data_IF_534214274023
#
_entry.id   IF_534214274023
#
_cell.length_a   1.000
_cell.length_b   1.000
_cell.length_c   1.000
_cell.angle_alpha   90.00
_cell.angle_beta   90.00
_cell.angle_gamma   90.00
#
_symmetry.space_group_name_H-M   'P 1'
#
loop_
_entity.id
_entity.type
_entity.pdbx_description
1 polymer ?
#
# COMPACT_ATOMS: atom_id res chain seq x y z
N UNK A 1 -17.05 14.59 -11.76
CA UNK A 1 -15.84 14.22 -10.93
C UNK A 1 -15.02 12.91 -11.40
N UNK A 2 -13.65 13.33 -11.55
CA UNK A 2 -13.11 12.23 -11.74
C UNK A 2 -12.33 11.21 -10.49
N UNK A 3 -12.87 10.33 -10.05
CA UNK A 3 -12.46 9.84 -9.03
C UNK A 3 -11.59 9.05 -9.63
N UNK A 4 -10.40 9.48 -9.74
CA UNK A 4 -8.98 8.79 -10.27
C UNK A 4 -7.76 9.64 -9.11
N UNK A 5 -7.16 8.30 -8.27
CA UNK A 5 -6.49 8.13 -7.33
C UNK A 5 -5.52 7.14 -7.95
N UNK A 6 -4.34 6.95 -6.86
CA UNK A 6 -3.61 5.80 -6.42
C UNK A 6 -3.19 6.15 -5.23
N UNK A 7 -2.48 4.41 -4.88
CA UNK A 7 -1.78 4.16 -3.79
C UNK A 7 -0.03 3.64 -4.71
N UNK A 8 0.78 4.59 -4.16
CA UNK A 8 1.73 4.31 -4.50
C UNK A 8 2.91 3.81 -3.14
N UNK A 9 3.59 2.93 -3.04
CA UNK A 9 4.76 2.41 -2.64
C UNK A 9 6.25 2.02 -2.86
N UNK A 10 6.70 2.92 -1.81
CA UNK A 10 8.46 2.87 -2.66
C UNK A 10 9.06 1.80 -1.42
N UNK A 11 9.67 0.62 -2.12
CA UNK A 11 10.70 -0.44 -1.37
C UNK A 11 11.78 -0.63 -2.13
N UNK A 12 12.65 -1.35 -1.18
CA UNK A 12 14.29 -1.50 -1.79
C UNK A 12 14.24 -2.67 -2.49
N UNK A 13 15.19 -2.93 -3.34
CA UNK A 13 14.90 -3.99 -4.36
C UNK A 13 15.63 -5.49 -3.94
N UNK A 14 16.33 -5.15 -3.16
CA UNK A 14 17.42 -6.19 -2.52
C UNK A 14 16.39 -6.86 -1.00
N UNK A 15 15.99 -6.36 -0.90
CA UNK A 15 15.10 -6.93 0.21
C UNK A 15 13.56 -6.59 1.14
N UNK A 16 13.15 -6.02 -0.03
CA UNK A 16 12.02 -4.91 -0.28
C UNK A 16 11.64 -4.56 1.25
N UNK A 17 12.26 -3.86 1.90
CA UNK A 17 12.52 -3.14 3.41
C UNK A 17 11.03 -2.02 2.54
N UNK A 18 10.32 -1.26 3.24
CA UNK A 18 9.02 -0.32 2.69
C UNK A 18 10.14 1.20 3.09
N UNK A 19 10.37 2.08 2.32
CA UNK A 19 10.95 3.20 2.22
C UNK A 19 9.93 4.27 2.20
N UNK A 20 8.89 4.45 1.94
CA UNK A 20 7.81 4.93 1.63
C UNK A 20 6.48 5.15 1.10
N UNK A 21 5.29 6.05 1.61
CA UNK A 21 4.32 5.89 0.81
C UNK A 21 3.42 7.02 0.72
N UNK A 22 3.20 7.25 -0.85
CA UNK A 22 1.96 7.95 -1.71
C UNK A 22 0.80 7.89 -1.79
N UNK A 23 -0.14 8.73 -1.46
CA UNK A 23 -1.23 8.61 -2.27
C UNK A 23 -2.33 10.03 -2.52
N UNK A 24 -3.45 9.37 -3.41
CA UNK A 24 -3.87 10.82 -3.85
C UNK A 24 -5.09 10.31 -4.50
N UNK A 25 -6.19 10.45 -3.27
CA UNK A 25 -7.71 10.02 -3.75
C UNK A 25 -8.68 10.41 -2.30
N UNK A 26 -10.04 10.53 -2.53
CA UNK A 26 -10.53 10.71 -1.83
C UNK A 26 -10.89 9.78 -0.39
N UNK A 27 -10.66 10.16 1.01
CA UNK A 27 -10.47 9.72 1.79
C UNK A 27 -9.01 9.18 2.47
N UNK A 28 -8.06 9.67 1.64
CA UNK A 28 -6.62 8.91 1.51
C UNK A 28 -6.12 9.31 2.84
N UNK A 29 -6.56 10.37 3.88
CA UNK A 29 -6.15 10.76 4.54
C UNK A 29 -6.15 9.79 6.14
N UNK A 30 -6.92 8.72 5.85
CA UNK A 30 -7.30 8.03 6.88
C UNK A 30 -6.16 6.60 6.41
N UNK A 31 -5.31 6.65 5.89
CA UNK A 31 -4.30 5.31 5.58
C UNK A 31 -3.06 6.03 5.34
N UNK A 32 -2.78 7.05 6.11
CA UNK A 32 -1.40 7.71 7.15
C UNK A 32 -1.16 7.43 8.36
N UNK A 33 -2.06 6.86 8.99
CA UNK A 33 -1.60 6.54 10.27
C UNK A 33 -1.02 4.27 9.89
N UNK A 34 -1.70 3.56 8.91
CA UNK A 34 -1.18 2.47 8.25
C UNK A 34 0.29 2.88 7.84
N UNK A 35 0.40 3.86 6.61
CA UNK A 35 1.85 4.36 6.21
C UNK A 35 2.86 4.12 7.04
N UNK A 36 2.29 5.28 8.48
CA UNK A 36 3.12 5.53 9.65
C UNK A 36 3.67 4.43 10.26
N UNK A 37 2.42 3.36 10.65
CA UNK A 37 3.10 2.31 11.50
C UNK A 37 4.08 1.13 11.08
N UNK A 38 3.47 1.06 9.30
CA UNK A 38 4.66 0.55 8.54
C UNK A 38 5.94 0.81 8.64
N UNK A 39 6.11 1.66 8.56
CA UNK A 39 7.23 2.31 8.18
C UNK A 39 8.31 2.55 9.57
N UNK A 40 7.58 2.90 10.77
CA UNK A 40 8.14 2.78 12.12
C UNK A 40 8.11 0.57 12.27
N UNK A 41 7.45 -0.30 11.88
CA UNK A 41 7.61 -0.98 12.51
C UNK A 41 8.77 -2.16 11.50
N UNK A 42 8.66 -1.07 10.50
CA UNK A 42 10.29 -1.66 9.49
C UNK A 42 9.75 -2.54 8.29
N UNK A 43 8.48 -2.84 7.87
CA UNK A 43 7.61 -3.68 7.01
C UNK A 43 8.31 -3.80 5.91
N UNK A 44 8.21 -4.71 5.83
CA UNK A 44 8.80 -5.05 4.06
C UNK A 44 7.15 -5.34 3.14
N UNK A 45 7.12 -5.36 1.84
CA UNK A 45 5.90 -5.63 0.69
C UNK A 45 5.52 -6.84 1.16
N UNK A 46 6.09 -7.71 1.50
CA UNK A 46 5.13 -9.34 1.70
C UNK A 46 4.41 -8.86 3.35
N UNK A 47 4.64 -8.36 4.55
CA UNK A 47 4.03 -8.06 5.21
C UNK A 47 2.54 -7.55 5.30
N UNK A 48 2.63 -6.38 4.06
CA UNK A 48 1.28 -5.62 3.74
C UNK A 48 0.63 -6.16 2.95
N UNK A 49 1.50 -7.39 1.48
CA UNK A 49 0.74 -7.80 0.83
C UNK A 49 -0.11 -9.20 1.21
N UNK A 50 0.79 -9.80 2.35
CA UNK A 50 0.23 -10.89 3.22
C UNK A 50 -1.17 -10.75 4.31
N UNK A 51 -1.28 -9.16 4.74
CA UNK A 51 -2.36 -8.77 5.42
C UNK A 51 -3.86 -9.20 4.70
N UNK A 52 -4.56 -9.85 5.79
CA UNK A 52 -5.68 -9.71 4.86
C UNK A 52 -6.60 -7.60 5.03
N UNK A 53 -7.23 -7.29 4.34
CA UNK A 53 -7.98 -6.25 4.25
C UNK A 53 -9.09 -6.29 3.26
N UNK A 54 -9.70 -5.51 4.67
CA UNK A 54 -11.50 -6.30 4.62
C UNK A 54 -11.58 -5.23 3.35
N UNK A 55 -12.43 -5.86 3.14
CA UNK A 55 -13.51 -5.71 1.70
C UNK A 55 -14.94 -5.04 2.28
N UNK A 56 -15.52 -4.04 1.39
CA UNK A 56 -15.11 -2.92 0.81
C UNK A 56 -14.40 -1.99 1.23
N UNK A 57 -13.02 -1.63 1.15
CA UNK A 57 -12.51 -0.49 1.49
C UNK A 57 -11.22 0.25 0.90
N UNK A 58 -10.75 1.69 1.40
CA UNK A 58 -9.45 2.10 0.23
C UNK A 58 -8.53 1.31 0.81
N UNK A 59 -8.59 0.39 1.96
CA UNK A 59 -7.05 -0.14 2.18
C UNK A 59 -6.85 -1.07 1.39
N UNK A 60 -7.92 -1.53 0.45
CA UNK A 60 -7.60 -2.56 -0.42
C UNK A 60 -6.43 -2.48 -1.00
N UNK A 61 -6.70 -0.62 -1.68
CA UNK A 61 -5.56 -0.62 -2.63
C UNK A 61 -3.98 -0.04 -1.96
N UNK A 62 -3.87 -0.25 -0.73
CA UNK A 62 -2.60 -0.43 -0.39
C UNK A 62 -1.96 -1.93 -0.20
N UNK A 63 -2.81 -2.94 -0.22
CA UNK A 63 -2.87 -4.39 -0.09
C UNK A 63 -2.06 -4.35 -1.85
N UNK A 64 -2.49 -4.24 -2.66
CA UNK A 64 -2.34 -4.00 -4.35
C UNK A 64 -1.33 -3.47 -4.70
N UNK A 65 -1.12 -2.23 -3.98
CA UNK A 65 0.03 -1.32 -4.41
C UNK A 65 1.33 -2.36 -4.17
N UNK A 66 1.19 -2.97 -2.69
CA UNK A 66 2.43 -4.28 -2.38
C UNK A 66 2.15 -5.45 -3.20
N UNK A 67 1.14 -6.17 -3.59
CA UNK A 67 1.02 -7.29 -4.81
C UNK A 67 1.74 -6.76 -5.64
N UNK A 68 1.58 -5.37 -6.49
CA UNK A 68 1.96 -4.96 -7.60
C UNK A 68 3.71 -5.14 -7.65
N UNK A 69 4.05 -4.48 -6.54
CA UNK A 69 5.42 -4.28 -6.46
C UNK A 69 6.12 -5.92 -5.95
N UNK A 70 5.57 -6.47 -5.63
CA UNK A 70 5.87 -8.21 -5.87
C UNK A 70 5.39 -9.05 -7.42
N UNK A 71 4.70 -8.38 -8.17
CA UNK A 71 4.40 -8.85 -9.53
C UNK A 71 3.31 -9.63 -9.30
N UNK A 72 2.66 -9.69 -8.84
CA UNK A 72 1.54 -10.63 -8.61
C UNK A 72 0.33 -9.90 -7.86
N UNK A 73 -0.06 -8.62 -8.73
CA UNK A 73 -1.35 -7.64 -8.22
C UNK A 73 -2.73 -8.69 -9.13
N UNK A 74 -3.68 -8.30 -8.03
CA UNK A 74 -4.75 -9.33 -8.28
C UNK A 74 -5.97 -8.37 -8.95
N UNK A 75 -5.92 -6.92 -9.03
CA UNK A 75 -7.04 -5.83 -9.76
C UNK A 75 -6.72 -4.84 -10.52
N UNK A 76 -5.38 -5.16 -11.01
CA UNK A 76 -4.89 -4.36 -12.00
C UNK A 76 -5.42 -3.73 -13.40
#
# INVERSE_FOLDING_TARGET
>A
ESKSGFVRVVARRDNHLILGWQAVGAGVSELSTAFGQSLEMGACLEDIAGTIHAHPTLGEAVQEAALRALGHALHL
#
